data_IF_445823012398
#
_entry.id   IF_445823012398
#
_cell.length_a   1.000
_cell.length_b   1.000
_cell.length_c   1.000
_cell.angle_alpha   90.00
_cell.angle_beta   90.00
_cell.angle_gamma   90.00
#
_symmetry.space_group_name_H-M   'P 1'
#
loop_
_entity.id
_entity.type
_entity.pdbx_description
1 polymer ?
#
# COMPACT_ATOMS: atom_id res chain seq x y z
N UNK A 1 22.81 7.81 -5.36
CA UNK A 1 20.93 6.99 -4.90
C UNK A 1 20.72 5.57 -4.89
N UNK A 2 20.07 4.88 -4.24
CA UNK A 2 19.90 3.74 -4.32
C UNK A 2 20.82 2.71 -3.83
N UNK A 3 21.54 2.86 -3.13
CA UNK A 3 22.34 1.76 -2.17
C UNK A 3 21.73 0.87 -1.69
N UNK A 4 21.62 -0.15 -2.01
CA UNK A 4 21.36 -2.24 -1.09
C UNK A 4 20.97 -1.09 0.31
N UNK A 5 19.80 -1.69 0.47
CA UNK A 5 19.30 -1.21 2.04
C UNK A 5 20.48 -2.11 2.99
N UNK A 6 20.85 -3.66 2.77
CA UNK A 6 21.81 -4.30 3.42
C UNK A 6 23.17 -3.71 2.96
N UNK A 7 24.21 -3.65 4.03
CA UNK A 7 25.52 -2.77 4.11
C UNK A 7 26.02 -3.98 3.68
N UNK A 8 27.13 -3.45 2.96
CA UNK A 8 28.21 -4.10 1.89
C UNK A 8 28.01 -4.81 0.84
N UNK A 9 26.51 -4.81 0.13
CA UNK A 9 26.24 -4.76 -1.42
C UNK A 9 26.14 -3.56 -2.03
N UNK A 10 26.81 -4.54 -3.36
CA UNK A 10 26.52 -3.16 -4.78
C UNK A 10 25.53 -3.51 -5.30
N UNK A 11 24.53 -3.08 -5.77
CA UNK A 11 23.91 -3.53 -6.78
C UNK A 11 24.14 -2.83 -8.28
N UNK A 12 24.75 -3.85 -9.34
CA UNK A 12 24.89 -3.24 -10.70
C UNK A 12 23.83 -4.24 -11.76
N UNK A 13 23.17 -2.97 -11.97
CA UNK A 13 21.95 -2.95 -13.05
C UNK A 13 22.00 -4.35 -14.19
N UNK A 14 23.55 -4.05 -14.60
CA UNK A 14 23.73 -4.61 -15.75
C UNK A 14 24.11 -6.46 -15.29
N UNK A 15 24.57 -6.16 -14.58
CA UNK A 15 25.06 -8.19 -13.64
C UNK A 15 23.43 -8.48 -13.20
N UNK A 16 22.32 -7.47 -12.86
CA UNK A 16 20.98 -7.75 -12.54
C UNK A 16 20.45 -8.64 -13.68
N UNK A 17 20.61 -7.97 -14.97
CA UNK A 17 20.36 -7.85 -16.23
C UNK A 17 20.68 -9.36 -16.87
N UNK A 18 22.15 -9.56 -16.83
CA UNK A 18 22.55 -10.83 -17.41
C UNK A 18 22.21 -12.26 -16.65
N UNK A 19 22.29 -11.65 -14.81
CA UNK A 19 21.32 -13.18 -14.18
C UNK A 19 20.13 -13.34 -14.93
N UNK A 20 18.85 -12.31 -15.33
CA UNK A 20 17.99 -12.69 -15.41
C UNK A 20 17.88 -13.45 -16.98
N UNK A 21 18.61 -12.81 -18.19
CA UNK A 21 18.54 -13.42 -19.10
C UNK A 21 19.99 -15.17 -19.29
N UNK A 22 20.40 -15.09 -18.36
CA UNK A 22 21.17 -16.87 -18.30
C UNK A 22 20.12 -17.32 -17.66
N UNK A 23 19.12 -17.29 -16.72
CA UNK A 23 18.14 -18.00 -16.26
C UNK A 23 16.74 -18.17 -17.24
N UNK A 24 16.94 -17.40 -18.70
CA UNK A 24 15.43 -17.57 -18.99
C UNK A 24 16.51 -18.23 -19.91
N UNK A 25 17.42 -18.21 -20.38
CA UNK A 25 17.97 -19.40 -21.05
C UNK A 25 17.99 -20.64 -20.92
N UNK A 26 18.76 -21.04 -19.90
CA UNK A 26 18.47 -22.14 -19.00
C UNK A 26 17.21 -23.04 -19.08
N UNK A 27 16.32 -22.05 -18.79
CA UNK A 27 14.74 -22.39 -19.00
C UNK A 27 14.35 -22.58 -20.32
N UNK A 28 14.87 -21.99 -21.69
CA UNK A 28 14.13 -22.47 -22.69
C UNK A 28 15.27 -23.04 -23.28
N UNK A 29 16.45 -23.85 -22.76
CA UNK A 29 16.76 -25.09 -23.22
C UNK A 29 16.46 -26.15 -22.45
N UNK A 30 15.71 -26.31 -21.52
CA UNK A 30 15.30 -27.47 -20.88
C UNK A 30 13.59 -28.41 -20.94
N UNK A 31 13.20 -26.80 -21.87
CA UNK A 31 11.33 -26.99 -22.08
C UNK A 31 11.15 -26.31 -23.36
N UNK A 32 12.03 -26.53 -24.70
CA UNK A 32 11.36 -26.55 -25.40
C UNK A 32 10.19 -27.07 -26.40
N UNK A 33 9.02 -26.27 -26.57
CA UNK A 33 8.34 -26.80 -27.28
C UNK A 33 6.74 -27.28 -26.71
N UNK A 34 6.41 -26.41 -25.76
CA UNK A 34 5.13 -26.57 -25.15
C UNK A 34 4.54 -24.75 -24.42
N UNK A 35 3.23 -24.86 -24.23
CA UNK A 35 2.42 -23.88 -23.78
C UNK A 35 2.78 -23.63 -22.17
N UNK A 36 3.61 -24.94 -21.49
CA UNK A 36 3.65 -24.59 -20.43
C UNK A 36 5.31 -23.99 -19.96
N UNK A 37 6.06 -23.81 -21.23
CA UNK A 37 7.69 -23.23 -21.02
C UNK A 37 6.98 -21.24 -20.57
N UNK A 38 5.94 -20.70 -20.56
CA UNK A 38 5.97 -19.71 -20.75
C UNK A 38 5.13 -19.48 -19.18
N UNK A 39 4.70 -20.42 -18.58
CA UNK A 39 4.36 -20.56 -17.23
C UNK A 39 5.09 -20.61 -16.30
N UNK A 40 6.21 -21.65 -16.21
CA UNK A 40 7.53 -21.74 -15.99
C UNK A 40 8.13 -20.78 -16.05
N UNK A 41 8.30 -20.18 -17.18
CA UNK A 41 9.55 -19.10 -16.99
C UNK A 41 8.69 -18.02 -16.35
N UNK A 42 7.34 -17.97 -16.03
CA UNK A 42 7.07 -16.73 -15.17
C UNK A 42 6.89 -17.05 -13.45
N UNK A 43 6.90 -18.55 -13.11
CA UNK A 43 7.30 -18.71 -11.94
C UNK A 43 8.69 -18.64 -11.59
N UNK A 44 10.12 -19.32 -12.26
CA UNK A 44 10.96 -19.51 -12.14
C UNK A 44 11.41 -17.71 -12.18
N UNK A 45 11.05 -16.76 -12.63
CA UNK A 45 11.62 -15.06 -12.60
C UNK A 45 10.79 -14.57 -11.49
N UNK A 46 9.62 -15.25 -11.01
CA UNK A 46 9.05 -14.52 -9.69
C UNK A 46 9.57 -15.19 -8.39
N UNK A 47 10.06 -16.30 -8.92
CA UNK A 47 11.03 -16.84 -7.35
C UNK A 47 12.95 -16.11 -7.42
N UNK A 48 13.65 -16.14 -9.01
CA UNK A 48 14.49 -15.23 -8.61
C UNK A 48 13.94 -13.67 -8.41
N UNK A 49 13.35 -12.69 -9.10
CA UNK A 49 12.84 -11.59 -8.07
C UNK A 49 12.73 -11.55 -6.43
N UNK A 50 12.14 -12.88 -6.20
CA UNK A 50 12.43 -12.86 -4.32
C UNK A 50 13.27 -12.64 -4.38
N UNK A 51 13.87 -14.16 -4.35
CA UNK A 51 15.71 -14.41 -4.15
C UNK A 51 16.32 -12.95 -4.31
N UNK A 52 16.52 -12.20 -5.16
CA UNK A 52 17.02 -10.84 -5.69
C UNK A 52 16.98 -9.68 -4.71
N UNK A 53 15.41 -9.00 -4.40
CA UNK A 53 14.59 -8.61 -3.23
C UNK A 53 15.27 -9.01 -1.81
N UNK A 54 15.49 -10.28 -1.41
CA UNK A 54 15.81 -10.62 -0.33
C UNK A 54 17.35 -10.14 -0.03
N UNK A 55 18.09 -10.60 -1.27
CA UNK A 55 19.29 -10.75 -1.20
C UNK A 55 19.76 -8.73 -0.93
N UNK A 56 19.30 -7.72 -1.93
CA UNK A 56 19.45 -6.32 -1.61
C UNK A 56 18.81 -5.99 -0.29
N UNK A 57 17.98 -6.26 0.40
CA UNK A 57 17.35 -5.88 1.60
C UNK A 57 15.80 -5.02 1.20
N UNK A 58 15.35 -5.58 0.67
CA UNK A 58 13.95 -5.11 -0.06
C UNK A 58 13.11 -5.17 0.35
N UNK A 59 12.14 -4.98 1.14
CA UNK A 59 10.84 -5.23 1.57
C UNK A 59 10.05 -6.32 0.53
N UNK A 60 9.66 -5.61 -0.72
CA UNK A 60 8.92 -6.38 -2.21
C UNK A 60 10.00 -6.15 -3.25
N UNK A 61 8.89 -6.84 -4.49
CA UNK A 61 9.59 -6.46 -5.49
C UNK A 61 9.42 -5.12 -6.04
N UNK A 62 8.30 -4.44 -5.61
CA UNK A 62 7.66 -3.54 -6.40
C UNK A 62 8.95 -1.78 -5.76
N UNK A 63 9.32 -1.73 -4.38
CA UNK A 63 10.11 -1.35 -3.80
C UNK A 63 11.27 -1.17 -4.40
N UNK A 64 11.68 -2.56 -4.73
CA UNK A 64 13.33 -2.77 -5.74
C UNK A 64 13.03 -2.51 -6.92
N UNK A 65 12.44 -2.19 -7.33
CA UNK A 65 12.60 -1.94 -8.90
C UNK A 65 12.21 -0.25 -8.87
N UNK A 66 11.59 -0.18 -8.27
CA UNK A 66 11.31 1.55 -8.24
C UNK A 66 12.83 2.41 -7.81
N UNK A 67 13.52 1.31 -6.42
CA UNK A 67 14.98 1.87 -6.40
C UNK A 67 15.73 1.77 -7.12
N UNK A 68 15.45 0.42 -8.29
CA UNK A 68 16.60 0.49 -9.51
C UNK A 68 16.42 1.39 -10.56
N UNK A 69 14.72 1.64 -10.79
CA UNK A 69 14.43 3.20 -11.70
C UNK A 69 15.37 4.14 -11.51
N UNK A 70 14.83 4.71 -10.44
CA UNK A 70 15.84 6.03 -9.56
C UNK A 70 17.26 5.93 -9.65
N UNK A 71 18.38 4.89 -9.72
CA UNK A 71 19.14 4.78 -9.76
C UNK A 71 19.85 4.60 -11.68
N UNK A 72 19.26 3.98 -12.85
CA UNK A 72 19.04 4.17 -14.17
C UNK A 72 19.05 5.59 -14.16
N UNK A 73 18.16 6.50 -13.94
CA UNK A 73 18.15 7.68 -14.09
C UNK A 73 19.05 8.37 -13.37
N UNK A 74 19.65 8.08 -12.25
CA UNK A 74 20.87 9.05 -12.16
C UNK A 74 21.87 8.91 -12.78
N UNK A 75 22.49 7.34 -13.16
CA UNK A 75 23.09 7.50 -13.98
C UNK A 75 23.31 7.84 -15.73
N UNK A 76 21.83 7.60 -16.05
CA UNK A 76 21.38 7.81 -17.51
C UNK A 76 21.08 8.98 -17.94
N UNK A 77 20.72 10.34 -17.37
CA UNK A 77 20.37 11.61 -17.18
C UNK A 77 21.08 12.37 -17.93
N UNK A 78 22.78 12.39 -18.13
CA UNK A 78 23.24 12.55 -19.07
C UNK A 78 23.06 14.53 -18.74
N UNK A 79 22.62 15.34 -19.82
CA UNK A 79 22.59 16.55 -18.90
C UNK A 79 20.85 17.21 -19.11
N UNK A 80 20.12 16.00 -18.76
CA UNK A 80 19.22 16.27 -18.59
C UNK A 80 18.69 16.79 -16.82
N UNK A 81 17.71 17.31 -16.69
CA UNK A 81 17.17 17.86 -15.23
C UNK A 81 15.99 16.84 -15.15
N UNK A 82 16.69 15.90 -13.77
CA UNK A 82 15.98 15.26 -12.90
C UNK A 82 15.19 15.31 -11.81
N UNK A 83 13.87 15.56 -11.94
CA UNK A 83 13.50 15.51 -10.39
C UNK A 83 12.55 14.57 -10.58
N UNK A 84 12.86 13.71 -9.09
CA UNK A 84 11.93 12.40 -8.54
C UNK A 84 11.21 12.76 -7.53
N UNK A 85 10.14 12.61 -7.57
CA UNK A 85 8.79 12.59 -6.71
C UNK A 85 8.57 11.38 -5.83
N UNK A 86 9.17 11.50 -4.27
CA UNK A 86 8.65 9.83 -3.93
C UNK A 86 7.45 10.22 -2.63
N UNK A 87 5.76 9.91 -3.54
CA UNK A 87 4.86 9.92 -2.27
C UNK A 87 4.54 8.49 -1.57
N UNK A 88 4.35 9.09 -0.21
CA UNK A 88 3.74 8.18 0.64
C UNK A 88 2.53 7.65 -0.19
N UNK A 89 1.41 7.19 0.83
CA UNK A 89 0.32 6.05 0.58
C UNK A 89 -0.56 6.89 -0.13
N UNK A 90 -0.82 7.40 -1.19
CA UNK A 90 -1.80 8.08 -1.94
C UNK A 90 -3.06 8.18 -1.64
N UNK A 91 -4.50 8.69 -0.64
CA UNK A 91 -5.65 8.50 -0.47
C UNK A 91 -5.91 9.56 -1.41
N UNK A 92 -7.42 9.64 -1.26
CA UNK A 92 -8.07 10.63 -2.54
C UNK A 92 -7.40 11.94 -2.52
N UNK A 93 -8.73 12.57 -3.56
CA UNK A 93 -8.21 13.48 -3.72
C UNK A 93 -8.58 14.95 -2.13
N UNK A 94 -8.15 15.86 -1.61
CA UNK A 94 -8.42 16.70 -0.63
C UNK A 94 -9.41 17.65 -1.34
N UNK A 95 -8.91 18.64 -2.22
CA UNK A 95 -9.69 19.61 -2.31
C UNK A 95 -10.13 18.95 -4.22
N UNK A 96 -8.88 19.41 -5.17
CA UNK A 96 -9.00 19.21 -6.51
C UNK A 96 -8.84 17.87 -6.86
N UNK A 97 -9.82 17.55 -8.42
CA UNK A 97 -10.73 18.10 -8.99
C UNK A 97 -12.26 18.08 -8.11
N UNK A 98 -12.34 17.60 -7.03
CA UNK A 98 -13.24 17.66 -6.12
C UNK A 98 -12.95 16.68 -4.66
N UNK A 99 -13.17 17.15 -3.65
CA UNK A 99 -13.20 16.75 -2.69
C UNK A 99 -13.43 15.01 -2.60
N UNK A 100 -12.84 13.93 -2.49
CA UNK A 100 -12.78 12.12 -2.32
C UNK A 100 -12.78 11.52 -3.71
N UNK A 101 -12.53 12.46 -4.98
CA UNK A 101 -12.21 11.56 -6.04
C UNK A 101 -10.91 10.59 -5.75
N UNK A 102 -11.50 9.57 -6.56
CA UNK A 102 -10.31 8.28 -6.11
C UNK A 102 -10.09 7.15 -7.22
N UNK A 103 -9.66 6.95 -7.58
CA UNK A 103 -9.79 5.70 -8.60
C UNK A 103 -9.33 4.26 -8.31
N UNK A 104 -10.37 3.41 -7.86
CA UNK A 104 -9.91 2.37 -7.51
C UNK A 104 -10.11 1.84 -6.01
N UNK A 105 -9.20 1.00 -5.45
CA UNK A 105 -9.25 0.49 -3.92
C UNK A 105 -7.56 -0.26 -4.34
N UNK A 106 -7.00 0.84 -2.94
CA UNK A 106 -5.62 0.34 -3.26
C UNK A 106 -5.02 0.13 -1.80
N UNK A 107 -3.92 -0.25 -1.09
CA UNK A 107 -3.27 -0.27 -0.31
C UNK A 107 -3.83 -0.32 1.29
N UNK A 108 -4.45 1.03 1.76
CA UNK A 108 -4.93 1.36 2.98
C UNK A 108 -6.58 1.45 2.75
N UNK A 109 -7.20 1.36 1.73
CA UNK A 109 -8.77 1.52 1.39
C UNK A 109 -9.48 0.23 1.14
N UNK A 110 -8.33 -1.16 1.02
CA UNK A 110 -8.77 -2.33 1.35
C UNK A 110 -9.22 -2.48 2.78
N UNK A 111 -8.02 -2.09 3.55
CA UNK A 111 -8.87 -2.14 4.89
C UNK A 111 -9.47 -1.55 5.47
N UNK A 112 -9.74 -0.16 4.99
CA UNK A 112 -11.44 0.62 5.41
C UNK A 112 -12.50 -0.39 4.73
N UNK A 113 -12.54 -0.86 3.97
CA UNK A 113 -13.48 -1.83 3.12
C UNK A 113 -13.72 -2.87 3.83
N UNK A 114 -12.28 -3.89 4.23
CA UNK A 114 -12.39 -4.93 5.17
C UNK A 114 -13.24 -4.66 6.46
N UNK A 115 -12.41 -3.77 6.77
CA UNK A 115 -13.11 -3.18 8.34
C UNK A 115 -15.04 -3.16 8.04
N UNK A 116 -14.93 -1.93 7.53
CA UNK A 116 -16.81 -1.87 7.18
C UNK A 116 -17.13 -2.81 6.69
N UNK A 117 -16.83 -4.18 6.21
CA UNK A 117 -17.35 -5.11 5.98
C UNK A 117 -17.81 -6.25 6.54
N UNK A 118 -17.06 -5.86 7.72
CA UNK A 118 -16.72 -7.01 8.97
C UNK A 118 -16.06 -8.47 8.55
N UNK A 119 -14.86 -8.28 7.77
CA UNK A 119 -14.31 -9.44 7.18
C UNK A 119 -12.86 -9.48 7.36
N UNK A 120 -12.50 -8.53 8.21
CA UNK A 120 -11.14 -8.11 8.70
C UNK A 120 -11.54 -8.03 10.26
N UNK A 121 -11.55 -8.51 11.15
CA UNK A 121 -12.11 -8.50 11.97
C UNK A 121 -10.61 -8.11 13.07
N UNK A 122 -9.24 -8.08 12.47
CA UNK A 122 -8.35 -7.65 13.12
C UNK A 122 -7.19 -7.47 12.05
N UNK A 123 -5.95 -6.55 12.78
CA UNK A 123 -4.88 -6.52 11.19
C UNK A 123 -3.89 -5.83 12.69
N UNK A 124 -2.54 -5.91 12.16
CA UNK A 124 -1.37 -5.13 12.28
C UNK A 124 -1.62 -3.25 12.12
N UNK A 125 -1.13 -2.79 13.28
CA UNK A 125 -1.85 -1.57 13.08
C UNK A 125 -0.22 -0.65 13.84
N UNK A 126 0.27 0.31 12.95
CA UNK A 126 1.70 0.92 13.41
C UNK A 126 0.97 2.82 13.97
N UNK A 127 2.26 3.52 14.68
CA UNK A 127 1.89 4.66 14.71
C UNK A 127 1.58 5.64 14.13
N UNK A 128 2.43 5.50 12.78
CA UNK A 128 2.70 6.27 11.64
C UNK A 128 1.84 5.57 10.39
N UNK A 129 1.19 5.90 9.75
CA UNK A 129 0.91 5.81 8.24
C UNK A 129 1.32 6.67 7.67
N UNK A 130 1.61 6.63 7.17
CA UNK A 130 2.61 8.06 6.43
C UNK A 130 1.57 7.71 4.86
N UNK A 131 0.77 8.88 4.45
CA UNK A 131 -0.08 8.92 3.84
C UNK A 131 -0.46 10.94 3.66
N UNK A 132 -0.45 10.86 2.11
CA UNK A 132 -0.74 12.12 1.19
C UNK A 132 -2.15 12.19 0.17
N UNK A 133 -3.01 13.55 0.14
CA UNK A 133 -4.17 13.31 -0.49
C UNK A 133 -3.04 13.41 -2.00
N UNK A 134 -4.11 12.65 -3.05
CA UNK A 134 -3.53 12.52 -4.63
C UNK A 134 -3.12 13.80 -5.37
N UNK A 135 -4.16 15.24 -5.18
CA UNK A 135 -4.31 16.61 -5.69
C UNK A 135 -2.88 17.05 -4.96
N UNK A 136 -2.54 17.05 -3.74
CA UNK A 136 -1.10 17.33 -2.97
C UNK A 136 0.06 16.68 -3.76
N UNK A 137 -0.04 16.10 -4.08
CA UNK A 137 1.20 15.13 -5.29
C UNK A 137 1.06 15.43 -6.59
N UNK A 138 0.01 16.35 -7.13
CA UNK A 138 0.08 16.23 -8.97
C UNK A 138 0.39 18.26 -8.53
N UNK A 139 0.04 18.94 -7.67
CA UNK A 139 0.23 19.94 -7.18
C UNK A 139 1.64 20.35 -7.15
N UNK A 140 2.24 19.49 -6.65
CA UNK A 140 4.24 19.73 -6.16
C UNK A 140 4.87 19.13 -7.40
N UNK A 141 4.28 17.94 -8.30
CA UNK A 141 4.67 17.89 -9.40
C UNK A 141 4.75 19.20 -10.41
N UNK A 142 3.67 19.79 -10.44
CA UNK A 142 2.98 20.91 -11.20
C UNK A 142 4.15 21.56 -10.93
N UNK A 143 4.35 22.10 -9.93
CA UNK A 143 5.30 23.09 -9.10
C UNK A 143 6.36 22.53 -9.23
N UNK A 144 7.39 21.52 -8.83
CA UNK A 144 8.41 21.36 -8.86
C UNK A 144 8.98 21.53 -11.01
N UNK A 145 7.79 21.07 -11.95
CA UNK A 145 8.20 21.05 -13.07
C UNK A 145 8.57 22.11 -13.86
N UNK A 146 7.48 23.75 -12.99
CA UNK A 146 7.70 24.74 -13.48
C UNK A 146 8.97 25.66 -12.75
N UNK A 147 9.51 25.22 -11.68
CA UNK A 147 10.71 25.37 -11.02
C UNK A 147 12.01 25.05 -11.67
N UNK A 148 12.03 24.16 -12.11
CA UNK A 148 13.30 23.17 -12.78
C UNK A 148 13.47 23.28 -14.12
N UNK A 149 12.35 23.92 -14.71
CA UNK A 149 12.23 24.42 -16.54
C UNK A 149 13.76 24.32 -17.09
N UNK A 150 14.34 25.42 -16.08
CA UNK A 150 15.37 26.21 -16.72
C UNK A 150 16.51 25.62 -16.32
N UNK A 151 16.75 24.33 -15.34
CA UNK A 151 17.89 24.06 -14.73
C UNK A 151 18.44 23.19 -15.95
N UNK A 152 20.01 22.96 -15.42
CA UNK A 152 20.30 21.87 -16.21
C UNK A 152 21.26 21.13 -15.39
N UNK A 153 21.38 19.73 -16.20
CA UNK A 153 21.91 18.51 -15.00
C UNK A 153 21.64 18.66 -13.36
N UNK A 154 20.52 19.61 -13.06
CA UNK A 154 20.09 19.56 -11.79
C UNK A 154 19.31 17.69 -11.40
N UNK A 155 19.41 17.14 -10.13
CA UNK A 155 18.98 15.70 -9.95
C UNK A 155 18.68 15.81 -8.50
N UNK A 156 16.97 16.36 -8.13
CA UNK A 156 16.10 16.70 -6.74
C UNK A 156 15.59 15.79 -6.35
N UNK A 157 15.34 15.30 -5.35
CA UNK A 157 14.79 14.65 -4.62
C UNK A 157 13.42 15.33 -3.72
N UNK A 158 12.37 14.78 -4.32
CA UNK A 158 10.93 15.80 -3.17
C UNK A 158 10.33 14.50 -2.64
N UNK A 159 10.39 14.15 -1.23
CA UNK A 159 9.44 13.06 -0.55
C UNK A 159 7.97 14.32 -0.27
N UNK A 160 7.15 13.57 -0.83
CA UNK A 160 5.58 13.85 -0.62
C UNK A 160 5.36 13.18 0.61
N UNK A 161 5.40 13.55 1.42
CA UNK A 161 5.32 12.88 2.91
C UNK A 161 4.58 13.55 4.12
N UNK A 162 3.56 13.56 4.94
CA UNK A 162 2.88 13.89 5.98
C UNK A 162 3.28 13.36 7.19
N UNK A 163 4.08 12.57 7.47
CA UNK A 163 4.64 11.86 8.39
C UNK A 163 5.38 13.10 9.92
N UNK A 164 6.08 13.37 9.33
CA UNK A 164 7.09 14.74 9.86
C UNK A 164 6.27 16.05 10.77
N UNK A 165 4.92 16.67 9.70
CA UNK A 165 4.35 17.64 9.82
C UNK A 165 3.02 17.78 10.33
N UNK A 166 2.06 16.56 9.94
CA UNK A 166 0.97 15.95 10.43
C UNK A 166 1.20 14.40 10.58
N UNK A 167 1.15 13.61 10.95
CA UNK A 167 1.35 12.23 11.08
C UNK A 167 0.13 11.44 11.16
N UNK A 168 -0.56 11.06 10.12
CA UNK A 168 -2.04 10.08 10.13
C UNK A 168 -1.35 8.60 10.97
N UNK A 169 -2.10 7.91 11.61
CA UNK A 169 -1.70 7.05 12.68
C UNK A 169 -2.80 5.69 12.24
N UNK A 170 -2.78 4.37 12.29
CA UNK A 170 -3.54 3.63 11.77
C UNK A 170 -5.02 3.33 12.88
N UNK A 171 -4.46 3.51 13.71
CA UNK A 171 -5.68 3.74 15.06
C UNK A 171 -6.65 4.98 14.62
N UNK A 172 -6.40 6.37 14.20
CA UNK A 172 -6.73 7.34 13.84
C UNK A 172 -7.90 6.73 12.63
N UNK A 173 -7.69 5.88 11.79
CA UNK A 173 -8.07 5.68 10.16
C UNK A 173 -9.35 4.10 10.88
N UNK A 174 -9.00 3.66 11.80
CA UNK A 174 -9.42 2.54 12.26
C UNK A 174 -11.01 3.30 13.06
N UNK A 175 -10.57 4.21 14.35
CA UNK A 175 -11.33 4.88 14.51
C UNK A 175 -12.22 5.92 13.57
N UNK A 176 -11.75 6.34 12.65
CA UNK A 176 -12.42 6.86 11.82
C UNK A 176 -13.84 6.74 11.07
N UNK A 177 -13.51 5.18 10.67
CA UNK A 177 -13.90 3.83 10.14
C UNK A 177 -15.04 3.39 10.63
N UNK A 178 -14.88 3.00 11.73
CA UNK A 178 -15.82 2.75 12.88
C UNK A 178 -17.12 3.93 13.21
N UNK A 179 -16.39 5.23 13.67
CA UNK A 179 -17.48 5.93 13.94
C UNK A 179 -18.60 6.53 12.34
N UNK A 180 -17.93 6.05 10.94
CA UNK A 180 -18.22 6.37 9.94
C UNK A 180 -19.80 5.09 10.01
N UNK A 181 -19.32 3.85 10.26
CA UNK A 181 -19.92 2.79 10.61
C UNK A 181 -21.05 3.08 11.16
N UNK A 182 -20.90 3.46 12.58
CA UNK A 182 -21.83 3.67 13.83
C UNK A 182 -23.16 4.80 12.98
N UNK A 183 -22.53 5.87 12.60
CA UNK A 183 -23.92 6.44 11.26
C UNK A 183 -24.49 6.18 10.35
N UNK A 184 -23.72 5.42 9.85
CA UNK A 184 -23.56 4.68 7.99
C UNK A 184 -24.12 2.93 8.30
N UNK A 185 -25.08 2.71 9.13
CA UNK A 185 -24.85 0.93 9.71
C UNK A 185 -25.18 0.55 8.21
N UNK A 186 -24.71 -0.72 7.79
CA UNK A 186 -25.05 -1.57 6.83
C UNK A 186 -26.18 -2.75 7.11
N UNK A 187 -27.56 -2.13 6.67
CA UNK A 187 -28.30 -3.06 6.42
C UNK A 187 -28.20 -4.03 5.33
N UNK A 188 -28.66 -5.51 6.17
CA UNK A 188 -28.65 -7.04 5.54
C UNK A 188 -29.58 -6.57 4.79
N UNK A 189 -29.70 -7.71 3.56
CA UNK A 189 -31.16 -7.67 2.52
C UNK A 189 -32.31 -8.11 3.55
N UNK A 190 -32.42 -8.58 4.84
CA UNK A 190 -32.92 -9.05 5.30
C UNK A 190 -33.70 -7.57 6.53
N UNK A 191 -32.96 -6.46 6.03
CA UNK A 191 -33.32 -5.69 6.90
C UNK A 191 -32.90 -5.12 8.60
N UNK A 192 -32.18 -6.39 8.50
CA UNK A 192 -31.32 -6.60 10.12
C UNK A 192 -30.08 -6.06 10.07
N UNK A 193 -29.63 -4.53 11.22
CA UNK A 193 -28.43 -4.74 11.34
C UNK A 193 -27.49 -5.40 11.95
N UNK A 194 -26.35 -5.77 11.13
CA UNK A 194 -25.13 -6.55 11.47
C UNK A 194 -24.42 -5.63 12.99
N UNK A 195 -24.26 -6.74 13.96
CA UNK A 195 -23.77 -6.18 15.01
C UNK A 195 -22.25 -5.86 14.67
N UNK A 196 -22.12 -4.54 14.66
CA UNK A 196 -20.38 -4.23 13.92
C UNK A 196 -19.75 -4.82 15.21
N UNK A 197 -18.27 -5.59 14.80
CA UNK A 197 -17.41 -5.52 15.90
C UNK A 197 -16.15 -4.36 15.56
N UNK A 198 -16.06 -3.82 16.65
CA UNK A 198 -14.61 -2.97 16.38
C UNK A 198 -13.21 -3.56 15.87
N UNK A 199 -13.17 -3.54 15.24
CA UNK A 199 -11.82 -4.40 14.59
C UNK A 199 -10.67 -4.07 15.27
N UNK A 200 -9.56 -5.34 16.15
CA UNK A 200 -8.34 -5.35 16.70
C UNK A 200 -7.49 -4.63 16.23
N UNK A 201 -6.86 -3.49 16.61
CA UNK A 201 -5.07 -3.59 16.00
C UNK A 201 -3.98 -4.08 16.82
N UNK A 202 -3.42 -4.43 16.46
CA UNK A 202 -2.05 -5.23 17.33
C UNK A 202 -0.61 -4.13 16.46
N UNK A 203 -0.18 -3.62 17.80
CA UNK A 203 0.72 -2.59 17.63
C UNK A 203 2.28 -3.55 17.76
N UNK A 204 2.63 -5.28 17.23
CA UNK A 204 3.17 -5.80 17.15
C UNK A 204 2.81 -7.00 16.39
N UNK A 205 3.84 -7.63 15.60
CA UNK A 205 3.18 -8.82 14.46
C UNK A 205 3.23 -10.21 15.19
N UNK A 206 4.09 -9.91 16.64
CA UNK A 206 4.27 -11.40 16.85
C UNK A 206 2.72 -11.58 17.90
N UNK A 207 1.83 -10.39 18.70
CA UNK A 207 1.08 -10.39 18.79
C UNK A 207 -0.22 -10.46 18.36
N UNK A 208 0.15 -10.21 16.85
CA UNK A 208 -1.63 -10.84 16.28
C UNK A 208 -1.06 -11.64 15.84
N UNK A 209 -0.04 -12.09 15.53
CA UNK A 209 0.34 -14.13 14.79
C UNK A 209 -0.19 -14.89 16.14
N UNK A 210 0.47 -14.65 17.43
CA UNK A 210 -0.36 -15.52 18.55
C UNK A 210 -2.02 -15.45 18.66
N UNK A 211 -2.24 -14.09 18.63
CA UNK A 211 -4.02 -13.91 18.19
C UNK A 211 -4.57 -15.09 17.20
N UNK A 212 -4.59 -14.03 16.10
CA UNK A 212 -4.75 -15.36 14.66
C UNK A 212 -4.49 -16.60 15.51
N UNK A 213 -3.48 -17.43 15.84
CA UNK A 213 -3.37 -18.87 15.76
C UNK A 213 -4.27 -19.22 17.08
N UNK A 214 -4.35 -18.32 18.18
CA UNK A 214 -5.31 -19.10 19.28
C UNK A 214 -6.63 -18.84 19.13
N UNK A 215 -7.20 -17.64 18.28
CA UNK A 215 -8.50 -17.27 18.39
C UNK A 215 -9.42 -18.15 16.88
N UNK A 216 -8.49 -18.29 15.79
CA UNK A 216 -8.62 -18.76 14.61
C UNK A 216 -8.30 -20.12 14.39
N UNK A 217 -6.83 -19.84 13.99
CA UNK A 217 -6.49 -21.06 13.74
C UNK A 217 -7.07 -22.48 14.16
N UNK A 218 -6.68 -22.36 15.39
CA UNK A 218 -6.79 -23.74 16.47
C UNK A 218 -8.81 -24.14 16.39
N UNK A 219 -9.15 -22.64 16.85
CA UNK A 219 -10.76 -22.99 17.27
C UNK A 219 -11.36 -23.69 15.40
N UNK A 220 -10.27 -23.28 13.96
CA UNK A 220 -10.81 -24.21 12.77
C UNK A 220 -10.88 -25.23 12.66
N UNK A 221 -9.13 -25.65 13.19
CA UNK A 221 -8.96 -26.98 13.11
C UNK A 221 -9.87 -28.04 14.14
N UNK A 222 -10.49 -27.36 15.24
CA UNK A 222 -11.39 -28.03 16.41
C UNK A 222 -12.73 -28.32 15.39
N UNK A 223 -13.07 -27.38 14.87
CA UNK A 223 -14.10 -27.35 13.70
C UNK A 223 -14.30 -28.12 12.59
N UNK A 224 -12.82 -28.04 12.03
CA UNK A 224 -12.77 -29.19 11.12
C UNK A 224 -12.50 -31.08 11.69
N UNK A 225 -12.16 -31.00 12.47
CA UNK A 225 -12.00 -32.40 13.41
C UNK A 225 -13.96 -32.71 13.82
N UNK A 226 -14.52 -31.95 14.52
CA UNK A 226 -15.93 -32.08 14.68
C UNK A 226 -16.79 -32.31 13.20
N UNK A 227 -16.24 -31.32 12.32
CA UNK A 227 -17.50 -31.69 11.24
C UNK A 227 -16.56 -32.98 10.30
N UNK A 228 -15.64 -33.07 10.53
CA UNK A 228 -15.02 -35.05 9.93
C UNK A 228 -16.03 -35.68 11.00
N UNK A 229 -16.14 -35.74 11.95
CA UNK A 229 -16.46 -37.04 13.09
C UNK A 229 -18.12 -36.95 12.89
N UNK A 230 -18.46 -35.67 13.64
CA UNK A 230 -20.11 -35.50 13.39
C UNK A 230 -20.66 -35.12 12.49
N UNK A 231 -20.15 -34.43 11.69
CA UNK A 231 -21.12 -34.20 9.89
C UNK A 231 -20.68 -34.66 8.56
N UNK A 232 -20.09 -35.77 8.70
CA UNK A 232 -19.32 -36.77 7.85
C UNK A 232 -18.73 -36.16 6.65
N UNK A 233 -18.40 -35.14 7.04
CA UNK A 233 -17.73 -33.83 6.83
C UNK A 233 -18.35 -32.63 5.31
N UNK A 234 -19.71 -33.15 5.61
CA UNK A 234 -20.85 -31.97 5.25
C UNK A 234 -20.00 -31.09 4.91
N UNK A 235 -19.25 -29.79 5.74
CA UNK A 235 -18.85 -28.56 6.03
C UNK A 235 -17.20 -28.47 5.23
N UNK A 236 -16.49 -29.54 4.66
CA UNK A 236 -15.33 -29.62 4.46
C UNK A 236 -15.08 -28.14 3.58
N UNK A 237 -15.76 -28.30 2.70
CA UNK A 237 -15.43 -27.03 1.34
C UNK A 237 -15.45 -25.63 2.22
N UNK A 238 -16.40 -25.22 3.12
CA UNK A 238 -16.56 -24.07 4.00
C UNK A 238 -15.29 -23.86 4.57
N UNK A 239 -14.79 -24.86 5.12
CA UNK A 239 -13.51 -24.96 6.48
C UNK A 239 -12.22 -24.83 5.24
N UNK A 240 -12.31 -25.27 4.95
CA UNK A 240 -11.58 -24.97 3.70
C UNK A 240 -11.19 -23.37 3.40
N UNK A 241 -12.68 -23.20 2.53
CA UNK A 241 -12.92 -21.46 2.34
C UNK A 241 -12.18 -20.49 3.54
N UNK A 242 -12.65 -20.99 4.46
CA UNK A 242 -12.06 -20.13 6.02
C UNK A 242 -10.73 -20.08 6.56
N UNK A 243 -9.90 -21.53 5.94
CA UNK A 243 -8.34 -21.03 6.47
C UNK A 243 -7.95 -20.32 5.20
N UNK A 244 -8.34 -20.49 4.08
CA UNK A 244 -7.51 -19.65 2.61
C UNK A 244 -7.72 -18.47 3.42
N UNK A 245 -8.74 -17.88 3.97
CA UNK A 245 -9.37 -16.27 4.46
C UNK A 245 -8.00 -16.20 5.28
N UNK A 246 -7.85 -16.77 6.17
CA UNK A 246 -7.19 -17.13 7.52
C UNK A 246 -5.70 -17.04 6.67
N UNK A 247 -5.13 -17.73 6.09
CA UNK A 247 -3.60 -17.82 5.15
C UNK A 247 -3.42 -16.93 4.83
N UNK A 248 -4.73 -15.91 3.85
CA UNK A 248 -4.05 -14.80 3.20
C UNK A 248 -4.40 -13.12 3.78
N UNK A 249 -5.02 -13.51 4.93
CA UNK A 249 -5.10 -12.42 5.71
C UNK A 249 -3.37 -12.36 6.41
N UNK A 250 -2.89 -13.76 6.79
CA UNK A 250 -1.83 -13.81 8.02
C UNK A 250 -0.65 -13.14 6.62
N UNK A 251 -0.77 -13.55 5.04
CA UNK A 251 0.18 -13.29 4.62
C UNK A 251 0.05 -11.79 4.20
N UNK A 252 -1.22 -11.24 3.94
CA UNK A 252 -0.96 -9.84 3.91
C UNK A 252 -0.51 -9.11 5.28
N UNK A 253 -1.15 -9.41 6.43
CA UNK A 253 -0.06 -8.27 7.92
C UNK A 253 1.50 -8.77 7.71
N UNK A 254 1.89 -9.92 7.23
CA UNK A 254 3.05 -10.18 7.28
C UNK A 254 4.02 -9.42 5.99
N UNK A 255 3.22 -9.34 5.14
CA UNK A 255 3.59 -8.21 3.51
C UNK A 255 3.49 -6.70 3.71
N UNK A 256 2.60 -6.30 4.62
CA UNK A 256 2.30 -4.68 5.41
C UNK A 256 3.38 -4.69 6.26
N UNK A 257 3.76 -5.46 7.31
CA UNK A 257 4.92 -5.08 8.48
C UNK A 257 5.51 -4.66 8.49
N UNK A 258 6.93 -4.81 7.02
CA UNK A 258 7.83 -4.16 7.31
C UNK A 258 7.46 -2.22 7.14
N UNK A 259 6.68 -2.10 6.90
CA UNK A 259 5.91 -0.92 6.19
C UNK A 259 4.83 -0.16 7.53
N UNK A 260 3.97 -1.33 7.90
CA UNK A 260 3.56 -0.63 9.18
C UNK A 260 4.36 -0.38 10.63
N UNK A 261 5.28 -1.24 10.41
CA UNK A 261 6.18 -0.97 12.03
C UNK A 261 7.34 -0.10 11.48
N UNK A 262 8.08 0.71 10.66
CA UNK A 262 8.68 1.08 9.83
C UNK A 262 8.72 2.20 10.88
N UNK A 263 9.95 2.55 11.79
CA UNK A 263 9.79 3.92 12.91
C UNK A 263 10.16 5.10 12.21
N UNK A 264 11.03 5.23 10.93
CA UNK A 264 11.20 6.22 10.28
C UNK A 264 10.48 7.36 9.70
N UNK A 265 10.55 8.40 9.49
CA UNK A 265 9.75 9.52 8.75
C UNK A 265 11.05 9.52 7.49
N UNK A 266 10.17 9.85 6.27
CA UNK A 266 11.12 10.44 5.50
C UNK A 266 11.45 12.04 5.54
N UNK A 267 12.29 12.74 5.41
CA UNK A 267 12.63 14.02 5.60
C UNK A 267 12.23 14.81 4.55
N UNK A 268 11.39 15.53 4.60
CA UNK A 268 10.34 16.56 3.59
C UNK A 268 10.99 18.17 3.65
N UNK A 269 12.06 18.14 4.05
CA UNK A 269 13.10 19.68 4.02
C UNK A 269 13.06 20.40 2.52
N UNK A 270 12.88 19.49 1.27
CA UNK A 270 13.23 19.72 -0.05
C UNK A 270 11.54 20.81 -0.54
N UNK A 271 10.88 19.69 -0.22
CA UNK A 271 9.37 19.71 -0.42
C UNK A 271 8.85 21.06 0.15
N UNK A 272 9.28 21.70 1.29
CA UNK A 272 8.95 22.45 2.39
C UNK A 272 9.80 23.53 1.73
N UNK A 273 11.09 23.76 1.02
CA UNK A 273 11.50 24.63 0.52
C UNK A 273 11.17 25.20 -0.90
N UNK A 274 10.56 23.97 -1.39
CA UNK A 274 9.60 24.30 -2.91
C UNK A 274 8.55 24.60 -2.48
N UNK A 275 7.97 24.91 -1.50
CA UNK A 275 6.31 25.03 -1.23
C UNK A 275 6.96 26.51 -1.00
N UNK A 276 8.36 26.68 0.25
CA UNK A 276 8.21 28.00 0.50
C UNK A 276 8.49 29.22 -0.48
N UNK A 277 8.90 28.50 -1.86
CA UNK A 277 8.96 29.57 -3.01
C UNK A 277 7.72 29.90 -3.63
N UNK A 278 7.18 29.08 -3.83
CA UNK A 278 5.80 29.91 -4.65
C UNK A 278 4.93 31.17 -3.66
N UNK A 279 5.23 31.31 -2.93
CA UNK A 279 4.62 33.11 -2.47
C UNK A 279 2.99 32.61 -1.85
N UNK A 280 2.68 31.33 -1.77
CA UNK A 280 1.22 30.59 -0.92
C UNK A 280 1.41 30.88 0.36
N UNK A 281 2.23 31.55 1.04
CA UNK A 281 2.52 31.95 2.64
C UNK A 281 2.00 33.51 2.89
N UNK A 282 2.14 34.00 1.32
CA UNK A 282 1.75 35.26 1.45
C UNK A 282 -0.37 35.71 1.37
N UNK A 283 -1.23 34.02 1.48
CA UNK A 283 -2.23 34.88 1.88
C UNK A 283 -3.65 34.78 0.39
N UNK A 284 -2.27 34.67 -0.34
CA UNK A 284 -3.41 34.95 -2.40
C UNK A 284 -3.44 33.41 -2.38
N UNK A 285 -4.81 33.27 -2.38
CA UNK A 285 -5.41 31.57 -2.61
C UNK A 285 -4.82 30.89 -3.48
N UNK A 286 -3.80 30.20 -3.07
CA UNK A 286 -2.76 29.52 -4.37
C UNK A 286 -2.95 28.75 -4.51
N UNK A 287 -3.35 28.49 -6.28
CA UNK A 287 -4.12 27.40 -7.12
C UNK A 287 -3.41 25.93 -6.46
N UNK A 288 -2.11 25.93 -6.26
CA UNK A 288 -1.30 23.98 -6.30
C UNK A 288 -1.24 24.12 -4.70
N UNK A 289 -2.19 24.33 -3.71
CA UNK A 289 -1.68 23.88 -2.61
C UNK A 289 -0.97 22.09 -2.51
N UNK A 290 0.32 22.11 -1.53
CA UNK A 290 0.37 20.40 -0.92
C UNK A 290 1.23 20.92 0.16
N UNK A 291 0.80 21.68 1.14
CA UNK A 291 1.14 21.55 2.43
C UNK A 291 0.09 20.58 3.37
N UNK A 292 0.89 19.32 3.16
CA UNK A 292 0.41 18.53 4.48
C UNK A 292 -0.34 19.19 5.67
N UNK A 293 0.53 20.16 6.67
CA UNK A 293 -0.14 20.78 7.82
C UNK A 293 -1.62 21.45 7.66
N UNK A 294 -2.23 21.44 6.70
CA UNK A 294 -3.52 22.03 6.60
C UNK A 294 -4.34 20.73 7.05
N UNK A 295 -4.45 19.46 6.48
CA UNK A 295 -5.13 18.43 6.67
C UNK A 295 -6.03 18.02 8.03
N UNK A 296 -7.00 18.50 8.17
CA UNK A 296 -7.53 17.81 9.32
C UNK A 296 -7.71 16.76 8.95
N UNK A 297 -7.40 15.42 9.46
CA UNK A 297 -7.25 13.72 9.15
C UNK A 297 -8.45 13.62 9.59
N UNK A 298 -8.64 13.86 10.97
CA UNK A 298 -10.30 13.04 11.80
C UNK A 298 -11.28 13.63 10.32
N UNK A 299 -11.53 14.94 10.20
CA UNK A 299 -12.72 15.13 9.46
C UNK A 299 -12.41 14.87 7.85
N UNK A 300 -11.05 14.86 7.12
CA UNK A 300 -10.52 14.44 5.29
C UNK A 300 -11.25 12.93 5.91
N UNK A 301 -10.61 12.05 6.90
CA UNK A 301 -11.38 10.87 6.76
C UNK A 301 -12.86 10.50 6.75
N UNK A 302 -13.43 10.80 7.69
CA UNK A 302 -14.60 10.91 8.00
C UNK A 302 -15.68 11.37 7.16
N UNK A 303 -15.21 12.17 6.40
CA UNK A 303 -16.16 13.12 5.56
C UNK A 303 -15.93 13.12 3.97
N UNK A 304 -14.68 12.94 3.41
CA UNK A 304 -14.47 12.59 2.34
C UNK A 304 -13.45 11.20 1.97
N UNK A 305 -12.30 10.77 2.43
CA UNK A 305 -11.90 9.54 2.05
C UNK A 305 -12.63 8.41 2.13
N UNK A 306 -13.18 7.39 3.43
CA UNK A 306 -13.99 6.57 3.69
C UNK A 306 -15.03 6.78 2.85
N UNK A 307 -16.18 7.39 2.48
CA UNK A 307 -17.14 7.78 2.14
C UNK A 307 -16.59 7.53 0.55
N UNK A 308 -15.72 8.02 0.19
CA UNK A 308 -15.15 7.59 -1.64
C UNK A 308 -15.31 6.62 -1.67
N UNK A 309 -14.12 5.93 -0.66
CA UNK A 309 -13.59 4.85 -0.57
C UNK A 309 -14.45 3.76 -1.03
N UNK A 310 -15.60 3.67 0.15
CA UNK A 310 -16.89 2.92 0.19
C UNK A 310 -17.95 2.99 -1.23
N UNK A 311 -18.17 3.98 -1.88
CA UNK A 311 -18.66 4.56 -3.19
C UNK A 311 -18.31 3.54 -3.93
N UNK A 312 -16.66 4.12 -4.15
CA UNK A 312 -16.11 3.25 -5.03
C UNK A 312 -16.26 1.36 -4.97
N UNK A 313 -16.20 0.97 -3.60
CA UNK A 313 -15.82 -0.59 -3.41
C UNK A 313 -17.37 -0.73 -3.74
N UNK A 314 -18.51 -0.21 -3.73
CA UNK A 314 -20.34 -0.64 -3.91
C UNK A 314 -20.45 -0.72 -5.58
N UNK A 315 -19.30 0.24 -6.26
CA UNK A 315 -20.14 0.46 -7.55
C UNK A 315 -19.01 -0.87 -8.39
N UNK A 316 -17.89 -1.25 -7.97
CA UNK A 316 -17.24 -2.25 -8.37
C UNK A 316 -17.97 -3.49 -8.61
N UNK A 317 -18.61 -3.56 -7.39
CA UNK A 317 -19.22 -5.03 -6.74
C UNK A 317 -20.26 -4.81 -8.30
N UNK A 318 -20.85 -3.96 -8.63
CA UNK A 318 -21.88 -3.89 -9.19
C UNK A 318 -21.76 -4.35 -10.72
N UNK A 319 -20.39 -3.72 -11.07
CA UNK A 319 -19.75 -4.32 -12.36
C UNK A 319 -19.72 -5.79 -12.10
N UNK A 320 -18.90 -6.25 -11.39
CA UNK A 320 -18.55 -7.60 -11.24
C UNK A 320 -19.76 -8.77 -11.04
N UNK A 321 -21.27 -7.89 -11.31
CA UNK A 321 -22.39 -8.68 -10.90
C UNK A 321 -23.20 -8.68 -12.62
N UNK A 322 -22.54 -7.66 -13.39
CA UNK A 322 -23.51 -7.43 -14.35
C UNK A 322 -22.46 -8.45 -15.64
#
# INVERSE_FOLDING_TARGET
MGQPLKKGRHLDIEAELQLANEVRAKLVKEHSGSDSSQKLEKVAMKELGFKRVKYFGWPNAYAFTKAMGEMLLGTLRGDFTVVIVRPSIITSTFQDPFPGWIEGIRTMDVFIVGFYEQRIPCFIGGPILDSIPGDMVVNAMMVAMATHYNDVRTQVVYHMTSALQNPLSCNLVEESTYAYYLINPRARDDKKTIKYKRPLLFGRYVYFYTYMVLAYRTLLQVLYLANCLLLGGRLTEYNRKLNRSLNYLMYLAKFYAPYIFFKGCFDNTNLRTLWGTTGARQGDGYIFNFDSSCINWRLYLFSTHIPAVLKVAADMKKQDRT
#
